data_IF_484022654725
#
_entry.id   IF_484022654725
#
_cell.length_a   1.000
_cell.length_b   1.000
_cell.length_c   1.000
_cell.angle_alpha   90.00
_cell.angle_beta   90.00
_cell.angle_gamma   90.00
#
_symmetry.space_group_name_H-M   'P 1'
#
loop_
_entity.id
_entity.type
_entity.pdbx_description
1 polymer ?
#
# COMPACT_ATOMS: atom_id res chain seq x y z
N UNK A 1 12.53 1.92 1.39
CA UNK A 1 11.18 1.98 0.31
C UNK A 1 10.51 3.59 0.39
N UNK A 2 10.09 3.53 -1.11
CA UNK A 2 9.58 5.09 -1.60
C UNK A 2 8.01 4.42 -2.24
N UNK A 3 7.24 4.34 -1.10
CA UNK A 3 5.90 3.42 -1.69
C UNK A 3 4.87 4.63 -1.47
N UNK A 4 4.59 5.20 -2.17
CA UNK A 4 3.44 5.98 -1.97
C UNK A 4 1.93 5.29 -2.08
N UNK A 5 1.35 5.62 -0.64
CA UNK A 5 -0.90 5.40 -0.90
C UNK A 5 -1.41 6.25 -0.59
N UNK A 6 -2.54 6.02 -1.23
CA UNK A 6 -3.21 6.82 -1.48
C UNK A 6 -3.61 7.12 0.02
N UNK A 7 -4.05 8.43 0.37
CA UNK A 7 -4.47 8.71 1.32
C UNK A 7 -5.42 7.75 2.63
N UNK A 8 -6.67 7.48 2.06
CA UNK A 8 -7.01 6.81 3.25
C UNK A 8 -6.62 5.15 3.20
N UNK A 9 -5.92 4.42 2.10
CA UNK A 9 -4.73 3.70 3.02
C UNK A 9 -4.20 3.74 3.89
N UNK A 10 -3.45 4.82 3.21
CA UNK A 10 -2.03 5.47 4.83
C UNK A 10 -2.59 5.51 6.33
N UNK A 11 -3.59 5.69 6.04
CA UNK A 11 -4.59 6.58 7.52
C UNK A 11 -4.75 5.15 8.06
N UNK A 12 -5.10 3.93 7.52
CA UNK A 12 -5.65 2.62 7.65
C UNK A 12 -4.05 2.23 8.26
N UNK A 13 -3.34 1.99 7.50
CA UNK A 13 -2.05 1.60 7.79
C UNK A 13 -1.16 2.05 9.49
N UNK A 14 -1.88 3.37 8.97
CA UNK A 14 -0.83 4.13 10.15
C UNK A 14 -1.86 3.70 11.72
N UNK A 15 -2.78 3.48 11.64
CA UNK A 15 -3.79 3.54 12.64
C UNK A 15 -3.14 1.96 13.65
N UNK A 16 -2.95 0.59 12.54
CA UNK A 16 -2.71 -0.59 12.17
C UNK A 16 -1.29 -0.70 13.03
N UNK A 17 -0.73 0.25 12.63
CA UNK A 17 0.96 0.30 13.13
C UNK A 17 1.06 0.85 14.83
N UNK A 18 -0.28 1.89 15.02
CA UNK A 18 0.39 2.12 16.09
C UNK A 18 -0.89 1.19 17.29
N UNK A 19 -1.48 0.58 16.28
CA UNK A 19 -2.34 -0.30 17.48
C UNK A 19 -1.71 -1.64 17.63
N UNK A 20 -0.52 -1.84 16.91
CA UNK A 20 0.70 -2.93 16.99
C UNK A 20 2.01 -2.79 17.66
N UNK A 21 1.70 -0.89 17.91
CA UNK A 21 3.30 -0.31 19.09
C UNK A 21 4.58 -0.38 17.74
N UNK A 22 4.20 -0.56 16.70
CA UNK A 22 5.30 -0.75 15.63
C UNK A 22 5.60 0.48 14.64
N UNK A 23 7.04 0.78 13.98
CA UNK A 23 7.03 1.49 12.73
C UNK A 23 6.16 1.23 11.72
N UNK A 24 5.63 1.90 11.05
CA UNK A 24 4.32 1.58 9.90
C UNK A 24 5.71 1.24 8.33
N UNK A 25 6.76 1.41 8.68
CA UNK A 25 7.64 1.04 7.59
C UNK A 25 7.81 -0.72 7.80
N UNK A 26 7.62 -0.84 9.22
CA UNK A 26 8.01 -2.34 9.44
C UNK A 26 6.77 -3.27 9.30
N UNK A 27 5.43 -2.80 9.29
CA UNK A 27 4.38 -3.16 9.42
C UNK A 27 4.05 -3.56 7.40
N UNK A 28 4.59 -2.46 6.63
CA UNK A 28 4.41 -2.23 5.24
C UNK A 28 5.42 -3.37 4.96
N UNK A 29 6.50 -3.57 5.24
CA UNK A 29 7.32 -4.76 4.93
C UNK A 29 7.41 -6.38 5.42
N UNK A 30 6.24 -6.41 6.60
CA UNK A 30 5.20 -7.79 7.00
C UNK A 30 4.36 -7.79 5.97
N UNK A 31 3.65 -7.08 5.66
CA UNK A 31 2.45 -7.51 4.70
C UNK A 31 3.31 -7.34 3.35
N UNK A 32 4.04 -6.71 2.72
CA UNK A 32 4.33 -7.33 1.18
C UNK A 32 5.15 -8.42 1.57
N UNK A 33 5.87 -9.19 2.64
CA UNK A 33 6.32 -10.32 2.67
C UNK A 33 5.60 -11.29 2.72
N UNK A 34 4.34 -11.60 3.51
CA UNK A 34 3.12 -12.11 4.10
C UNK A 34 2.49 -12.25 2.12
N UNK A 35 2.21 -10.95 1.57
CA UNK A 35 1.67 -11.17 0.41
C UNK A 35 2.61 -11.83 -0.48
N UNK A 36 3.69 -11.92 -0.59
CA UNK A 36 4.64 -12.47 -1.75
C UNK A 36 4.96 -14.21 -1.00
N UNK A 37 4.54 -14.19 -0.14
CA UNK A 37 4.42 -15.82 0.14
C UNK A 37 3.52 -16.57 -0.04
N UNK A 38 2.43 -15.75 -0.02
CA UNK A 38 1.07 -16.17 -0.54
C UNK A 38 1.14 -16.55 -1.99
N UNK A 39 1.31 -15.73 -2.87
CA UNK A 39 1.99 -15.33 -4.19
C UNK A 39 2.88 -16.67 -4.49
N UNK A 40 4.00 -16.89 -3.68
CA UNK A 40 5.10 -18.06 -4.11
C UNK A 40 4.22 -19.14 -3.79
N UNK A 41 3.20 -19.43 -3.18
CA UNK A 41 2.60 -20.82 -2.56
C UNK A 41 1.74 -21.35 -2.93
N UNK A 42 0.55 -20.37 -3.57
CA UNK A 42 -0.61 -20.12 -4.14
C UNK A 42 -0.81 -20.00 -5.69
N UNK A 43 -0.22 -21.90 -6.42
CA UNK A 43 0.06 -21.55 -7.99
C UNK A 43 -1.34 -21.16 -8.47
N UNK A 44 -2.54 -21.56 -7.92
CA UNK A 44 -4.28 -21.18 -8.63
C UNK A 44 -4.28 -19.98 -8.57
N UNK A 45 -3.52 -18.81 -7.73
CA UNK A 45 -3.93 -17.53 -7.56
C UNK A 45 -3.20 -16.83 -8.67
N UNK A 46 -3.44 -16.68 -9.91
CA UNK A 46 -2.82 -15.53 -11.19
C UNK A 46 -3.71 -14.00 -10.24
N UNK A 47 -3.46 -13.63 -9.33
CA UNK A 47 -3.92 -12.64 -9.31
C UNK A 47 -3.84 -11.45 -10.46
N UNK A 48 -4.80 -10.99 -11.16
CA UNK A 48 -4.31 -9.30 -12.12
C UNK A 48 -3.78 -8.54 -11.55
N UNK A 49 -2.47 -8.81 -11.13
CA UNK A 49 -1.47 -7.78 -10.72
C UNK A 49 -1.90 -6.48 -11.57
N UNK A 50 -2.76 -5.72 -11.30
CA UNK A 50 -2.74 -4.48 -11.73
C UNK A 50 -2.27 -4.28 -13.18
N UNK A 51 -2.67 -5.06 -14.14
CA UNK A 51 -2.77 -4.61 -15.79
C UNK A 51 -3.80 -3.83 -15.87
N UNK A 52 -4.65 -3.29 -14.86
CA UNK A 52 -5.77 -1.93 -15.02
C UNK A 52 -5.26 -0.97 -14.15
N UNK A 53 -4.70 -1.35 -13.33
CA UNK A 53 -4.17 0.31 -12.72
C UNK A 53 -3.95 0.76 -13.83
N UNK A 54 -4.84 2.28 -13.94
CA UNK A 54 -4.56 3.12 -14.36
C UNK A 54 -3.55 3.83 -13.43
N UNK A 55 -2.34 4.37 -13.77
CA UNK A 55 -1.66 5.17 -12.94
C UNK A 55 -2.55 6.68 -12.99
N UNK A 56 -2.95 6.59 -11.66
CA UNK A 56 -3.70 7.94 -11.52
C UNK A 56 -2.38 8.66 -10.82
N UNK A 57 -1.87 9.16 -11.87
CA UNK A 57 -0.95 10.20 -11.41
C UNK A 57 -1.52 11.07 -11.28
N UNK A 58 -1.15 12.16 -10.05
CA UNK A 58 -0.89 13.37 -9.52
C UNK A 58 -2.54 14.04 -9.76
N UNK A 59 -3.06 13.84 -9.34
CA UNK A 59 -4.42 15.04 -8.52
C UNK A 59 -4.35 16.03 -7.35
N UNK A 60 -2.87 15.90 -6.41
CA UNK A 60 -2.89 16.79 -5.35
C UNK A 60 -2.22 17.99 -6.26
N UNK A 61 -2.02 18.39 -7.48
CA UNK A 61 -1.67 20.09 -7.41
C UNK A 61 -2.58 20.69 -7.47
N UNK A 62 -2.21 21.98 -6.37
CA UNK A 62 -2.85 23.43 -6.80
C UNK A 62 -4.45 23.12 -6.58
N UNK A 63 -5.09 23.60 -6.03
CA UNK A 63 -5.85 25.04 -5.56
C UNK A 63 -6.04 25.30 -4.37
N UNK A 64 -4.82 25.78 -3.85
CA UNK A 64 -4.50 27.01 -3.04
C UNK A 64 -4.77 28.11 -3.85
N UNK A 65 -5.99 28.82 -4.16
CA UNK A 65 -6.17 30.04 -4.81
C UNK A 65 -6.75 31.05 -3.34
N UNK A 66 -5.59 31.51 -3.23
CA UNK A 66 -5.64 33.15 -2.54
C UNK A 66 -6.64 34.34 -3.02
#
# INVERSE_FOLDING_TARGET
MNIKFQQHIYQALLAEANRQDKPLARLCNEILETAAHIFDNTPDIKPALASKAKPNGDQNDRSSKI
#
